data_IF_133447941013
#
_entry.id   IF_133447941013
#
_cell.length_a   1.000
_cell.length_b   1.000
_cell.length_c   1.000
_cell.angle_alpha   90.00
_cell.angle_beta   90.00
_cell.angle_gamma   90.00
#
_symmetry.space_group_name_H-M   'P 1'
#
loop_
_entity.id
_entity.type
_entity.pdbx_description
1 polymer ?
#
# COMPACT_ATOMS: atom_id res chain seq x y z
N UNK A 1 -14.05 -5.81 -19.36
CA UNK A 1 -12.62 -5.80 -18.90
C UNK A 1 -12.63 -4.62 -18.26
N UNK A 2 -13.28 -4.09 -17.38
CA UNK A 2 -12.83 -2.93 -16.08
C UNK A 2 -11.57 -2.95 -15.49
N UNK A 3 -10.88 -2.62 -15.56
CA UNK A 3 -8.96 -2.22 -15.19
C UNK A 3 -9.82 -1.44 -13.71
N UNK A 4 -8.95 -2.43 -12.31
CA UNK A 4 -9.16 -1.55 -11.20
C UNK A 4 -8.13 -0.32 -10.88
N UNK A 5 -8.54 0.45 -10.31
CA UNK A 5 -7.63 1.82 -10.02
C UNK A 5 -6.26 1.31 -8.38
N UNK A 6 -6.06 0.07 -9.20
CA UNK A 6 -4.58 0.08 -7.75
C UNK A 6 -4.14 1.64 -7.81
N UNK A 7 -3.61 2.01 -8.36
CA UNK A 7 -2.70 2.88 -9.00
C UNK A 7 -2.83 3.97 -8.19
N UNK A 8 -4.24 4.39 -7.79
CA UNK A 8 -3.67 5.66 -7.22
C UNK A 8 -4.32 5.51 -5.61
N UNK A 9 -4.74 4.47 -5.07
CA UNK A 9 -4.66 3.86 -3.90
C UNK A 9 -3.05 4.27 -3.33
N UNK A 10 -2.31 3.17 -4.43
CA UNK A 10 -0.93 2.75 -3.50
C UNK A 10 -0.07 4.43 -4.16
N UNK A 11 -0.06 5.38 -5.32
CA UNK A 11 -0.01 6.43 -5.39
C UNK A 11 0.27 7.18 -3.63
N UNK A 12 -1.14 7.43 -3.39
CA UNK A 12 -1.23 7.89 -2.25
C UNK A 12 -0.57 7.59 -1.06
N UNK A 13 -0.68 6.31 -0.96
CA UNK A 13 -0.29 5.94 0.46
C UNK A 13 1.28 6.26 0.31
N UNK A 14 1.69 5.72 -0.63
CA UNK A 14 3.76 6.08 -0.83
C UNK A 14 4.12 7.11 -0.91
N UNK A 15 3.44 8.70 -1.66
CA UNK A 15 3.46 9.88 -2.28
C UNK A 15 2.58 10.87 -1.15
N UNK A 16 1.62 10.48 -0.76
CA UNK A 16 0.72 11.37 -0.39
C UNK A 16 -0.37 11.95 -1.59
N UNK A 17 0.31 12.02 -3.10
CA UNK A 17 -0.21 12.48 -3.77
C UNK A 17 -1.31 11.41 -4.87
N UNK A 18 -2.34 12.00 -5.33
CA UNK A 18 -3.28 11.19 -6.13
C UNK A 18 -2.19 10.89 -7.66
N UNK A 19 -2.06 9.90 -7.87
CA UNK A 19 -1.13 9.60 -8.93
C UNK A 19 -2.09 8.49 -9.78
N UNK A 20 -2.36 8.87 -11.01
CA UNK A 20 -2.98 8.00 -12.46
C UNK A 20 -1.69 7.06 -12.69
N UNK A 21 -1.65 6.11 -12.08
CA UNK A 21 -0.64 4.69 -12.47
C UNK A 21 -1.24 4.14 -13.39
N UNK A 22 -2.51 4.39 -13.95
CA UNK A 22 -2.96 3.68 -14.70
C UNK A 22 -4.17 2.63 -14.37
N UNK A 23 -4.21 1.58 -14.70
CA UNK A 23 -5.39 0.50 -14.59
C UNK A 23 -4.68 -1.13 -14.92
N UNK A 24 -5.31 -1.56 -13.85
CA UNK A 24 -4.41 -3.23 -13.99
C UNK A 24 -5.94 -3.97 -13.62
N UNK A 25 -5.91 -5.04 -14.42
CA UNK A 25 -6.73 -6.33 -13.44
C UNK A 25 -6.32 -7.03 -12.75
N UNK A 26 -5.14 -7.41 -12.49
CA UNK A 26 -3.98 -7.91 -11.09
C UNK A 26 -3.47 -7.16 -10.81
N UNK A 27 -2.79 -7.06 -9.27
CA UNK A 27 -1.69 -6.47 -8.78
C UNK A 27 -0.40 -6.92 -9.29
N UNK A 28 0.58 -6.10 -9.79
CA UNK A 28 1.33 -6.68 -10.95
C UNK A 28 2.90 -5.53 -9.77
N UNK A 29 3.54 -6.06 -9.07
CA UNK A 29 4.57 -5.25 -8.32
C UNK A 29 5.70 -4.67 -9.08
N UNK A 30 6.10 -5.42 -10.19
CA UNK A 30 7.35 -4.72 -10.75
C UNK A 30 6.57 -4.12 -12.13
N UNK A 31 4.84 -3.96 -12.17
CA UNK A 31 4.80 -2.85 -13.29
C UNK A 31 4.22 -1.74 -12.19
N UNK A 32 4.09 -1.66 -10.95
CA UNK A 32 3.91 -0.56 -10.15
C UNK A 32 4.38 0.17 -10.10
N UNK A 33 5.86 -0.93 -9.62
CA UNK A 33 7.49 0.16 -9.79
C UNK A 33 7.70 1.33 -10.91
N UNK A 34 7.22 0.49 -11.80
CA UNK A 34 7.80 0.96 -12.70
C UNK A 34 6.62 1.96 -13.48
N UNK A 35 5.42 2.19 -13.15
CA UNK A 35 4.53 3.14 -13.36
C UNK A 35 4.97 4.31 -12.11
N UNK A 36 5.10 4.29 -11.22
CA UNK A 36 5.83 5.18 -10.13
C UNK A 36 7.16 5.82 -10.48
N UNK A 37 8.18 5.16 -11.58
CA UNK A 37 9.37 5.57 -11.86
C UNK A 37 8.86 6.57 -12.86
N UNK A 38 8.03 5.78 -13.58
CA UNK A 38 7.81 6.83 -14.88
C UNK A 38 6.94 7.87 -13.95
N UNK A 39 6.07 8.01 -13.50
CA UNK A 39 5.49 9.55 -13.01
C UNK A 39 6.88 10.20 -11.76
N UNK A 40 7.79 9.97 -11.90
CA UNK A 40 8.94 10.47 -11.25
C UNK A 40 9.14 10.05 -9.53
N UNK A 41 8.77 9.33 -9.45
CA UNK A 41 8.77 8.40 -7.76
C UNK A 41 9.31 7.39 -7.69
N UNK A 42 10.89 6.98 -7.93
CA UNK A 42 11.70 6.58 -7.65
C UNK A 42 11.66 5.99 -6.33
N UNK A 43 12.55 5.09 -6.05
CA UNK A 43 12.92 4.50 -4.98
C UNK A 43 13.57 5.24 -3.82
N UNK A 44 14.25 5.88 -4.44
CA UNK A 44 14.88 7.14 -3.44
C UNK A 44 14.25 8.37 -2.92
N UNK A 45 13.05 8.68 -4.06
CA UNK A 45 12.56 9.71 -3.93
C UNK A 45 11.35 9.59 -2.81
N UNK A 46 10.84 8.37 -3.25
CA UNK A 46 9.85 7.76 -2.11
C UNK A 46 10.46 7.36 -0.74
N UNK A 47 11.65 7.27 -0.58
CA UNK A 47 12.58 7.00 0.67
C UNK A 47 12.73 8.78 0.95
N UNK A 48 12.83 9.34 0.37
CA UNK A 48 13.20 10.80 1.05
C UNK A 48 12.07 11.54 1.75
N UNK A 49 10.97 11.26 0.87
CA UNK A 49 9.31 11.65 1.39
C UNK A 49 9.13 11.31 2.90
N UNK A 50 9.35 10.11 2.67
CA UNK A 50 8.80 9.00 3.83
C UNK A 50 9.87 9.57 5.01
N UNK A 51 10.99 9.79 5.22
CA UNK A 51 11.91 10.82 5.56
C UNK A 51 11.31 12.30 6.37
N UNK A 52 10.93 12.60 5.15
CA UNK A 52 10.26 14.19 5.40
C UNK A 52 9.06 14.04 5.85
N UNK A 53 8.42 13.63 5.99
CA UNK A 53 7.18 13.65 6.28
C UNK A 53 6.69 12.77 8.00
N UNK A 54 8.51 12.04 8.01
CA UNK A 54 8.70 11.18 9.36
C UNK A 54 8.08 11.87 10.55
N UNK A 55 7.43 12.19 11.26
CA UNK A 55 7.36 13.13 12.67
C UNK A 55 5.82 13.79 12.60
N UNK A 56 5.82 14.39 11.26
CA UNK A 56 4.34 15.23 10.98
C UNK A 56 3.22 14.68 10.58
N UNK A 57 3.26 13.32 9.59
CA UNK A 57 2.34 12.47 8.89
C UNK A 57 2.97 11.23 9.41
N UNK A 58 2.07 10.22 9.17
CA UNK A 58 2.49 9.08 9.57
C UNK A 58 2.25 8.63 7.82
N UNK A 59 3.83 8.00 7.62
CA UNK A 59 4.17 7.16 6.28
C UNK A 59 3.93 5.44 6.91
N UNK A 60 3.50 4.35 5.59
CA UNK A 60 2.75 4.96 4.50
C UNK A 60 1.15 5.53 4.91
N UNK A 61 0.75 6.70 3.92
CA UNK A 61 -0.60 7.71 4.67
C UNK A 61 -1.72 6.41 4.27
N UNK A 62 -2.62 7.15 4.83
CA UNK A 62 -3.28 6.02 5.49
C UNK A 62 -4.75 6.94 4.04
N UNK A 63 -4.96 5.71 3.40
CA UNK A 63 -6.29 5.80 2.20
C UNK A 63 -7.32 5.07 2.32
N UNK A 64 -8.02 5.81 2.50
CA UNK A 64 -9.81 5.72 2.83
C UNK A 64 -10.21 4.84 1.52
N UNK A 65 -11.97 3.85 2.12
CA UNK A 65 -12.22 2.94 1.20
C UNK A 65 -12.78 3.24 -0.04
N UNK A 66 -12.61 4.71 -0.10
CA UNK A 66 -13.55 5.13 -1.71
C UNK A 66 -12.57 5.68 -2.54
N UNK A 67 -11.15 5.71 -2.05
CA UNK A 67 -9.87 5.91 -2.67
C UNK A 67 -9.13 4.49 -3.08
N UNK A 68 -9.67 3.34 -2.64
CA UNK A 68 -9.07 1.75 -2.82
C UNK A 68 -10.53 1.55 -4.24
N UNK A 69 -11.44 2.32 -4.67
CA UNK A 69 -11.69 1.63 -5.57
C UNK A 69 -12.52 0.07 -5.89
N UNK A 70 -12.75 -0.26 -4.60
CA UNK A 70 -13.41 -1.78 -4.45
C UNK A 70 -12.26 -2.85 -3.80
N UNK A 71 -10.73 -1.83 -4.14
CA UNK A 71 -10.11 -2.86 -3.24
C UNK A 71 -10.03 -3.53 -1.70
N UNK A 72 -9.84 -4.79 -1.34
CA UNK A 72 -9.97 -5.42 -0.01
C UNK A 72 -8.80 -4.84 0.41
N UNK A 73 -8.82 -4.56 1.92
CA UNK A 73 -7.54 -3.90 2.78
C UNK A 73 -6.74 -4.60 3.10
N UNK A 74 -7.09 -5.74 3.38
CA UNK A 74 -5.75 -6.83 3.20
C UNK A 74 -5.25 -7.03 1.79
N UNK A 75 -5.87 -6.75 1.00
CA UNK A 75 -5.33 -7.34 -0.53
C UNK A 75 -4.31 -5.93 -1.07
N UNK A 76 -5.19 -4.55 -0.70
CA UNK A 76 -4.31 -3.38 -0.50
C UNK A 76 -3.03 -3.09 0.64
N UNK A 77 -3.20 -3.75 1.47
CA UNK A 77 -1.98 -3.68 2.15
C UNK A 77 -1.11 -4.97 2.20
N UNK A 78 -0.76 -5.80 1.65
CA UNK A 78 -0.35 -7.13 1.13
C UNK A 78 0.23 -6.32 -0.60
N UNK A 79 -0.34 -5.66 -1.22
CA UNK A 79 0.46 -4.82 -2.26
C UNK A 79 1.29 -4.03 -2.40
N UNK A 80 0.75 -3.00 -0.93
CA UNK A 80 1.60 -1.79 -0.04
C UNK A 80 2.91 -2.60 0.21
N UNK A 81 2.99 -3.82 1.11
CA UNK A 81 4.29 -4.21 1.88
C UNK A 81 5.12 -4.26 0.27
N UNK A 82 4.41 -5.32 -0.79
CA UNK A 82 5.51 -6.24 -1.65
C UNK A 82 6.12 -4.78 -2.48
N UNK A 83 5.48 -4.04 -2.76
CA UNK A 83 5.81 -2.48 -3.34
C UNK A 83 6.97 -2.13 -2.67
N UNK A 84 7.22 -1.82 -1.31
CA UNK A 84 7.79 -1.39 -0.42
C UNK A 84 9.45 -2.84 -0.47
N UNK A 85 8.79 -3.61 -0.04
CA UNK A 85 9.79 -4.57 -0.28
C UNK A 85 10.60 -4.25 -1.58
N UNK A 86 10.25 -4.12 -3.51
CA UNK A 86 10.71 -4.23 -4.12
C UNK A 86 11.17 -2.89 -4.37
N UNK A 87 11.02 -1.68 -3.25
CA UNK A 87 11.77 -0.47 -4.09
C UNK A 87 12.91 -0.18 -3.29
N UNK A 88 13.36 -1.16 -1.74
CA UNK A 88 13.71 -1.72 -1.10
C UNK A 88 13.89 -0.63 0.23
N UNK A 89 12.55 0.14 0.30
CA UNK A 89 11.77 0.68 1.81
C UNK A 89 11.45 -0.32 2.72
N UNK A 90 11.31 -1.06 3.07
CA UNK A 90 10.98 -2.61 3.90
C UNK A 90 11.44 -2.07 4.92
N UNK A 91 12.86 -1.49 5.21
CA UNK A 91 14.00 -1.00 6.41
C UNK A 91 13.44 0.68 6.91
N UNK A 92 12.44 1.38 6.37
CA UNK A 92 11.91 2.24 6.35
C UNK A 92 10.36 2.32 7.13
N UNK A 93 10.34 1.20 8.06
CA UNK A 93 9.36 0.69 8.89
C UNK A 93 9.70 1.75 9.89
N UNK A 94 9.45 2.92 10.20
CA UNK A 94 8.98 3.71 11.21
C UNK A 94 8.16 2.94 12.09
N UNK A 95 8.13 1.98 12.98
CA UNK A 95 6.66 1.49 13.25
C UNK A 95 5.98 2.43 13.45
N UNK A 96 4.37 2.75 13.10
CA UNK A 96 3.46 3.74 14.14
C UNK A 96 3.48 3.39 15.63
N UNK A 97 3.52 3.95 16.36
CA UNK A 97 3.17 3.29 17.89
C UNK A 97 1.57 2.91 17.28
N UNK A 98 1.51 1.84 18.01
CA UNK A 98 -0.05 0.99 17.70
C UNK A 98 -0.69 2.00 18.31
N UNK A 99 -1.29 3.10 17.48
CA UNK A 99 -3.03 4.02 17.74
C UNK A 99 -3.65 2.93 17.64
N UNK A 100 -4.28 2.20 18.30
CA UNK A 100 -5.43 1.60 18.23
C UNK A 100 -6.47 2.31 17.40
N UNK A 101 -6.88 2.22 16.29
CA UNK A 101 -7.70 2.51 15.60
C UNK A 101 -8.65 1.63 15.33
N UNK A 102 -9.62 1.10 16.16
CA UNK A 102 -10.79 0.06 16.07
C UNK A 102 -10.54 -0.60 14.67
N UNK A 103 -10.53 -1.79 14.78
CA UNK A 103 -10.67 -2.75 13.74
C UNK A 103 -12.14 -2.66 13.52
N UNK A 104 -12.53 -2.39 12.36
CA UNK A 104 -13.84 -2.17 11.62
C UNK A 104 -14.49 -3.35 11.60
N UNK A 105 -16.10 -2.97 12.42
CA UNK A 105 -16.64 -4.46 12.07
C UNK A 105 -16.61 -5.51 11.12
N UNK A 106 -16.30 -5.07 10.24
CA UNK A 106 -16.15 -5.74 8.84
C UNK A 106 -14.99 -7.17 9.15
N UNK A 107 -13.69 -6.70 9.42
CA UNK A 107 -12.17 -7.63 9.64
C UNK A 107 -12.58 -8.59 10.50
N UNK A 108 -13.97 -8.74 11.73
CA UNK A 108 -13.91 -9.48 12.61
C UNK A 108 -14.68 -10.74 12.09
N UNK A 109 -15.78 -10.43 10.62
CA UNK A 109 -16.18 -11.70 9.82
C UNK A 109 -15.12 -12.32 9.36
N UNK A 110 -14.11 -11.43 8.49
CA UNK A 110 -13.22 -11.84 7.60
C UNK A 110 -12.04 -12.96 8.57
N UNK A 111 -11.80 -12.72 9.87
CA UNK A 111 -10.98 -13.68 10.56
C UNK A 111 -11.52 -14.77 11.00
N UNK A 112 -12.93 -15.49 10.53
CA UNK A 112 -13.84 -16.69 10.31
C UNK A 112 -13.41 -17.42 9.11
N UNK A 113 -12.65 -16.99 8.11
CA UNK A 113 -12.48 -17.63 7.01
C UNK A 113 -11.08 -17.69 6.34
N UNK A 114 -10.10 -17.64 7.37
CA UNK A 114 -8.44 -17.40 6.96
C UNK A 114 -7.89 -18.90 6.97
N UNK A 115 -7.75 -20.02 5.88
CA UNK A 115 -7.11 -20.65 6.13
C UNK A 115 -5.45 -21.10 7.07
N UNK A 116 -5.40 -22.00 7.37
CA UNK A 116 -4.01 -21.65 8.15
C UNK A 116 -2.91 -21.99 7.31
N UNK A 117 -2.06 -20.57 7.61
CA UNK A 117 -0.81 -20.09 7.44
C UNK A 117 0.60 -20.75 7.53
N UNK A 118 1.46 -21.10 6.61
CA UNK A 118 3.01 -21.69 6.51
C UNK A 118 2.94 -23.17 7.18
N UNK A 119 3.37 -24.13 6.52
CA UNK A 119 3.61 -25.64 6.93
C UNK A 119 5.23 -25.05 6.99
N UNK A 120 6.28 -25.47 7.78
CA UNK A 120 7.45 -26.14 7.80
C UNK A 120 7.45 -27.66 6.88
N UNK A 121 8.68 -27.63 6.56
CA UNK A 121 9.35 -29.17 6.26
C UNK A 121 10.27 -29.03 5.43
#
# INVERSE_FOLDING_TARGET
MTGRPWHRALGRALTGCDLDLGVQERFEVDAAVAALAAAGWDAGRIGAHAHAVAGAEPWPHPVPADARGGIGPAEFHAALIRTREALGLAVLTVLPPSTRTRLDADERRLLADAPPHFGRG
#
